data_IF_497294826960
#
_entry.id   IF_497294826960
#
_cell.length_a   1.000
_cell.length_b   1.000
_cell.length_c   1.000
_cell.angle_alpha   90.00
_cell.angle_beta   90.00
_cell.angle_gamma   90.00
#
_symmetry.space_group_name_H-M   'P 1'
#
loop_
_entity.id
_entity.type
_entity.pdbx_description
1 polymer ?
#
# COMPACT_ATOMS: atom_id res chain seq x y z
N UNK A 1 -27.05 4.94 -10.71
CA UNK A 1 -26.05 4.73 -9.38
C UNK A 1 -25.62 3.37 -8.89
N UNK A 2 -26.26 1.98 -9.02
CA UNK A 2 -25.72 0.66 -8.90
C UNK A 2 -24.32 0.48 -9.38
N UNK A 3 -24.12 0.84 -10.57
CA UNK A 3 -22.22 0.74 -10.69
C UNK A 3 -21.48 1.33 -9.81
N UNK A 4 -21.28 2.47 -9.61
CA UNK A 4 -20.89 2.78 -8.82
C UNK A 4 -20.34 2.47 -7.34
N UNK A 5 -21.75 2.29 -6.90
CA UNK A 5 -21.69 1.25 -5.57
C UNK A 5 -21.07 0.19 -5.49
N UNK A 6 -21.37 -0.54 -6.40
CA UNK A 6 -20.75 -2.09 -7.07
C UNK A 6 -18.65 -1.73 -6.82
N UNK A 7 -18.53 -0.91 -7.18
CA UNK A 7 -17.13 -0.45 -7.65
C UNK A 7 -16.56 -0.19 -6.29
N UNK A 8 -17.29 0.90 -5.31
CA UNK A 8 -16.46 1.36 -4.35
C UNK A 8 -16.47 -0.30 -3.44
N UNK A 9 -17.82 -1.10 -3.36
CA UNK A 9 -18.11 -2.25 -2.47
C UNK A 9 -16.53 -3.00 -2.36
N UNK A 10 -16.10 -3.59 -3.81
CA UNK A 10 -14.80 -4.13 -5.15
C UNK A 10 -13.61 -3.13 -4.37
N UNK A 11 -13.77 -2.28 -4.79
CA UNK A 11 -12.31 -1.36 -3.66
C UNK A 11 -12.37 -2.05 -2.30
N UNK A 12 -13.16 -1.62 -1.50
CA UNK A 12 -13.17 -1.92 -0.27
C UNK A 12 -12.99 -3.37 -0.14
N UNK A 13 -13.64 -4.61 -0.31
CA UNK A 13 -13.17 -6.08 -0.71
C UNK A 13 -11.25 -6.25 -1.00
N UNK A 14 -10.79 -5.80 -2.35
CA UNK A 14 -9.73 -5.68 -2.78
C UNK A 14 -8.81 -5.16 -1.02
N UNK A 15 -9.23 -4.38 -0.93
CA UNK A 15 -7.92 -3.55 0.30
C UNK A 15 -8.20 -4.26 1.32
N UNK A 16 -9.51 -4.72 2.04
CA UNK A 16 -9.73 -6.05 2.87
C UNK A 16 -8.53 -7.13 2.63
N UNK A 17 -8.64 -7.76 1.37
CA UNK A 17 -8.01 -8.96 0.61
C UNK A 17 -6.23 -8.41 0.45
N UNK A 18 -6.08 -7.32 0.21
CA UNK A 18 -4.61 -6.64 -0.29
C UNK A 18 -4.18 -6.67 1.54
N UNK A 19 -5.17 -5.98 2.55
CA UNK A 19 -4.65 -6.24 3.92
C UNK A 19 -4.16 -7.17 4.85
N UNK A 20 -5.33 -8.42 4.54
CA UNK A 20 -4.66 -9.97 4.94
C UNK A 20 -3.57 -10.53 4.33
N UNK A 21 -3.49 -10.28 3.19
CA UNK A 21 -2.22 -10.73 2.55
C UNK A 21 -1.44 -10.26 2.94
N UNK A 22 -1.22 -8.93 3.20
CA UNK A 22 0.41 -8.08 3.70
C UNK A 22 0.58 -8.85 4.90
N UNK A 23 -0.71 -8.61 6.31
CA UNK A 23 -0.61 -9.81 7.10
C UNK A 23 0.60 -11.23 7.09
N UNK A 24 0.33 -11.86 6.13
CA UNK A 24 0.60 -13.24 6.18
C UNK A 24 1.90 -13.50 5.34
N UNK A 25 2.47 -12.01 4.16
CA UNK A 25 3.52 -11.52 3.67
C UNK A 25 4.65 -11.27 5.04
N UNK A 26 3.93 -9.96 5.82
CA UNK A 26 4.85 -9.86 7.31
C UNK A 26 5.44 -10.91 7.89
N UNK A 27 4.39 -12.06 8.20
CA UNK A 27 4.54 -13.07 8.82
C UNK A 27 5.29 -14.17 8.01
N UNK A 28 5.36 -14.11 7.07
CA UNK A 28 5.82 -15.45 6.48
C UNK A 28 7.26 -14.72 6.48
N UNK A 29 7.53 -13.34 5.67
CA UNK A 29 8.76 -12.94 5.12
C UNK A 29 9.88 -12.43 5.91
N UNK A 30 9.05 -11.49 7.08
CA UNK A 30 10.00 -10.91 8.02
C UNK A 30 10.26 -11.51 9.44
N UNK A 31 9.69 -12.32 9.94
CA UNK A 31 10.07 -13.76 10.82
C UNK A 31 10.72 -14.55 10.45
N UNK A 32 10.80 -14.64 9.28
CA UNK A 32 11.57 -16.12 9.13
C UNK A 32 13.10 -16.13 9.05
N UNK A 33 14.13 -16.36 9.69
CA UNK A 33 15.37 -16.36 9.84
C UNK A 33 15.81 -17.22 8.74
N UNK A 34 15.42 -18.02 7.71
CA UNK A 34 15.82 -18.43 6.63
C UNK A 34 16.16 -17.65 5.29
N UNK A 35 15.56 -16.04 5.36
CA UNK A 35 15.84 -15.15 4.48
C UNK A 35 17.02 -14.35 4.67
N UNK A 36 17.58 -14.10 3.77
CA UNK A 36 18.66 -12.93 3.74
C UNK A 36 18.12 -11.75 4.26
N UNK A 37 19.03 -10.70 5.22
CA UNK A 37 18.77 -9.88 6.12
C UNK A 37 18.47 -8.89 5.02
N UNK A 38 18.94 -8.15 3.76
CA UNK A 38 18.64 -7.73 3.09
C UNK A 38 17.26 -7.84 2.84
N UNK A 39 17.01 -9.03 2.56
CA UNK A 39 15.47 -9.29 1.71
C UNK A 39 14.43 -9.05 3.05
N UNK A 40 14.79 -9.87 4.04
CA UNK A 40 13.94 -9.03 5.51
C UNK A 40 13.89 -7.29 5.52
N UNK A 41 14.96 -6.95 4.97
CA UNK A 41 14.77 -5.04 5.35
C UNK A 41 14.25 -4.51 4.22
N UNK A 42 14.38 -4.99 3.04
CA UNK A 42 13.35 -4.75 1.36
C UNK A 42 12.16 -5.17 1.50
N UNK A 43 11.26 -6.39 1.94
CA UNK A 43 10.49 -7.20 2.55
C UNK A 43 9.76 -6.29 3.54
N UNK A 44 9.85 -5.84 4.87
CA UNK A 44 9.90 -4.92 5.65
C UNK A 44 9.14 -3.10 4.99
N UNK A 45 10.06 -2.79 4.22
CA UNK A 45 9.70 -1.36 3.29
C UNK A 45 8.65 -1.51 2.60
N UNK A 46 8.92 -2.46 2.22
CA UNK A 46 7.21 -3.48 0.89
C UNK A 46 5.79 -3.43 1.80
N UNK A 47 6.80 -4.14 2.61
CA UNK A 47 5.26 -4.54 3.95
C UNK A 47 4.42 -3.35 4.57
N UNK A 48 5.31 -2.33 5.20
CA UNK A 48 5.01 -1.36 5.54
C UNK A 48 4.34 0.15 4.56
N UNK A 49 4.70 -0.11 3.23
CA UNK A 49 4.59 1.06 2.44
C UNK A 49 3.32 0.42 1.80
N UNK A 50 2.79 -0.96 1.86
CA UNK A 50 1.53 -1.32 1.07
C UNK A 50 0.71 -1.42 2.30
N UNK A 51 0.60 -1.12 3.62
CA UNK A 51 -0.59 -0.78 4.61
C UNK A 51 -0.47 0.80 4.63
N UNK A 52 -0.03 1.19 4.68
CA UNK A 52 0.37 3.07 3.92
C UNK A 52 -0.73 3.25 2.74
N UNK A 53 -0.46 2.19 2.03
CA UNK A 53 -0.84 2.19 0.87
C UNK A 53 -2.78 2.05 0.36
N UNK A 54 -2.84 0.74 1.72
CA UNK A 54 -3.75 0.25 1.52
C UNK A 54 -5.06 1.37 2.29
N UNK A 55 -4.49 1.71 3.69
CA UNK A 55 -5.12 2.59 4.41
C UNK A 55 -5.07 3.90 3.95
N UNK A 56 -4.27 4.91 2.76
CA UNK A 56 -4.63 5.71 2.76
C UNK A 56 -5.64 6.01 1.51
N UNK A 57 -5.97 4.78 0.76
CA UNK A 57 -6.60 4.33 -0.25
C UNK A 57 -7.98 4.07 0.67
N UNK A 58 -8.27 3.64 1.38
CA UNK A 58 -9.44 3.45 2.67
C UNK A 58 -9.83 4.87 3.24
N UNK A 59 -9.18 5.04 3.77
CA UNK A 59 -9.16 6.78 4.21
C UNK A 59 -10.11 8.27 3.22
N UNK A 60 -9.46 7.73 2.18
CA UNK A 60 -9.81 8.91 1.32
C UNK A 60 -10.94 8.59 0.02
N UNK A 61 -11.47 7.53 0.01
CA UNK A 61 -12.42 7.22 -0.33
C UNK A 61 -13.59 7.10 0.85
N UNK A 62 -13.35 6.69 1.92
CA UNK A 62 -14.50 7.00 2.77
C UNK A 62 -14.66 8.63 3.44
N UNK A 63 -13.84 9.73 3.28
CA UNK A 63 -13.78 11.07 3.35
C UNK A 63 -14.77 11.28 2.04
N UNK A 64 -14.45 10.88 0.76
CA UNK A 64 -15.25 11.64 -0.42
C UNK A 64 -17.00 10.69 -0.10
N UNK A 65 -16.50 9.66 0.58
CA UNK A 65 -18.44 9.21 0.60
C UNK A 65 -18.77 9.78 1.28
N UNK A 66 -18.62 10.42 2.50
CA UNK A 66 -18.92 11.41 3.85
C UNK A 66 -19.63 12.32 3.14
N UNK A 67 -18.90 12.87 1.93
CA UNK A 67 -19.38 14.11 1.42
C UNK A 67 -20.81 13.98 0.32
N UNK A 68 -20.82 12.63 0.24
CA UNK A 68 -21.85 12.50 -0.81
C UNK A 68 -21.34 12.31 -2.20
N UNK A 69 -19.81 12.13 -2.43
CA UNK A 69 -19.68 12.18 -3.66
C UNK A 69 -18.52 10.85 -4.16
N UNK A 70 -18.83 9.87 -4.86
CA UNK A 70 -17.35 9.04 -5.40
C UNK A 70 -16.42 9.30 -6.19
N UNK A 71 -16.55 10.46 -6.59
CA UNK A 71 -15.17 11.27 -7.13
C UNK A 71 -14.53 12.23 -6.51
N UNK A 72 -13.25 12.26 -6.74
CA UNK A 72 -12.47 13.14 -5.86
C UNK A 72 -13.29 14.98 -6.71
N UNK A 73 -14.30 15.55 -6.12
CA UNK A 73 -14.66 16.46 -7.09
C UNK A 73 -15.05 17.84 -5.18
N UNK A 74 -14.43 18.49 -5.90
CA UNK A 74 -14.97 20.23 -5.14
C UNK A 74 -14.37 19.70 -3.22
N UNK A 75 -15.27 19.60 -2.65
CA UNK A 75 -15.31 19.87 -1.34
C UNK A 75 -14.49 18.49 -0.50
N UNK A 76 -14.23 17.59 -1.06
CA UNK A 76 -13.37 16.66 -0.78
C UNK A 76 -12.10 16.98 -0.59
N UNK A 77 -12.01 17.02 -2.02
CA UNK A 77 -10.51 17.86 -2.27
C UNK A 77 -9.69 18.82 -1.27
N UNK A 78 -10.77 20.07 -0.91
CA UNK A 78 -10.45 21.17 -0.08
C UNK A 78 -10.07 20.25 1.48
N UNK A 79 -10.82 18.77 1.30
CA UNK A 79 -10.39 18.58 2.87
C UNK A 79 -8.56 18.05 3.35
N UNK A 80 -8.58 18.93 4.22
CA UNK A 80 -6.82 18.70 4.67
C UNK A 80 -6.30 17.11 4.78
N UNK A 81 -7.03 16.35 5.14
CA UNK A 81 -7.26 15.29 5.60
C UNK A 81 -7.07 14.40 4.55
N UNK A 82 -7.64 14.52 3.43
CA UNK A 82 -7.61 13.77 2.05
C UNK A 82 -6.56 14.67 0.78
N UNK A 83 -5.85 15.48 1.36
CA UNK A 83 -4.50 15.76 0.61
C UNK A 83 -3.58 15.32 1.66
N UNK A 84 -3.66 15.09 2.30
CA UNK A 84 -2.88 14.33 3.67
C UNK A 84 -2.75 12.79 3.07
N UNK A 85 -3.53 12.55 2.95
CA UNK A 85 -3.73 10.75 2.65
C UNK A 85 -3.40 10.20 1.25
N UNK A 86 -3.72 11.49 0.04
CA UNK A 86 -2.98 11.50 -1.33
C UNK A 86 -1.62 11.47 -1.12
N UNK A 87 -1.03 12.32 -0.47
CA UNK A 87 0.69 12.57 -0.71
C UNK A 87 0.90 11.19 -0.03
N UNK A 88 0.17 10.50 1.58
CA UNK A 88 0.85 9.27 1.78
C UNK A 88 0.91 8.39 0.78
N UNK A 89 -0.40 7.92 -0.09
CA UNK A 89 -1.14 7.38 -0.79
C UNK A 89 0.42 7.46 -1.96
N UNK A 90 0.94 8.59 -2.37
CA UNK A 90 2.25 8.65 -3.30
C UNK A 90 3.62 7.82 -3.03
N UNK A 91 3.62 8.98 -1.37
CA UNK A 91 4.83 8.12 -1.13
C UNK A 91 5.15 6.62 -0.31
N UNK A 92 4.13 5.93 -0.48
CA UNK A 92 3.57 4.47 -0.24
C UNK A 92 4.31 3.93 -1.75
N UNK A 93 3.53 4.57 -3.11
CA UNK A 93 4.07 4.06 -3.87
C UNK A 93 5.26 3.77 -4.66
N UNK A 94 6.06 5.18 -3.88
CA UNK A 94 7.48 5.29 -4.37
C UNK A 94 8.17 4.57 -3.54
N UNK A 95 7.83 4.19 -2.03
CA UNK A 95 8.84 3.59 -1.40
C UNK A 95 8.43 1.62 -1.43
N UNK A 96 7.38 1.14 -2.12
CA UNK A 96 7.48 -0.13 -2.99
C UNK A 96 8.29 0.07 -3.73
N UNK A 97 8.42 0.94 -4.83
CA UNK A 97 9.54 0.74 -6.00
C UNK A 97 10.82 0.88 -5.77
N UNK A 98 10.95 1.23 -4.55
CA UNK A 98 12.38 1.39 -3.93
C UNK A 98 12.71 -0.15 -2.78
N UNK A 99 11.63 -0.27 -2.57
CA UNK A 99 11.76 -2.15 -1.81
C UNK A 99 12.04 -3.16 -2.82
N UNK A 100 11.12 -3.16 -4.18
CA UNK A 100 11.55 -4.07 -5.11
C UNK A 100 12.93 -3.67 -5.44
N UNK A 101 13.20 -2.53 -5.76
CA UNK A 101 14.76 -1.89 -6.39
C UNK A 101 15.60 -3.12 -5.38
N UNK A 102 15.98 -2.68 -3.87
CA UNK A 102 16.69 -2.91 -3.25
C UNK A 102 16.79 -4.83 -3.00
N UNK A 103 15.57 -5.95 -3.17
CA UNK A 103 15.31 -6.91 -3.64
C UNK A 103 15.80 -7.09 -4.42
N UNK A 104 15.85 -6.64 -5.55
CA UNK A 104 16.09 -7.20 -7.07
C UNK A 104 17.64 -7.15 -7.04
N UNK A 105 18.44 -5.94 -7.03
CA UNK A 105 19.42 -5.58 -7.23
C UNK A 105 20.98 -6.09 -6.28
N UNK A 106 19.93 -6.05 -4.65
CA UNK A 106 20.76 -6.50 -3.61
C UNK A 106 20.69 -8.22 -3.48
N UNK A 107 19.87 -8.59 -4.71
CA UNK A 107 20.07 -10.15 -4.83
C UNK A 107 20.83 -10.49 -5.69
N UNK A 108 21.44 -9.54 -6.68
CA UNK A 108 22.45 -9.89 -7.68
C UNK A 108 23.66 -9.70 -7.06
N UNK A 109 24.53 -9.16 -5.97
CA UNK A 109 25.23 -8.79 -6.09
C UNK A 109 25.89 -9.72 -4.59
N UNK A 110 25.06 -10.48 -4.08
CA UNK A 110 25.47 -11.64 -3.18
C UNK A 110 25.59 -13.10 -4.44
N UNK A 111 25.35 -12.72 -5.88
CA UNK A 111 25.82 -13.93 -6.55
C UNK A 111 27.24 -13.59 -7.11
N UNK A 112 27.66 -12.30 -7.31
CA UNK A 112 29.00 -12.28 -7.92
C UNK A 112 30.32 -12.81 -6.80
N UNK A 113 29.52 -12.35 -5.65
CA UNK A 113 30.56 -12.32 -4.17
C UNK A 113 30.85 -14.28 -3.82
N UNK A 114 30.19 -15.17 -4.88
CA UNK A 114 30.37 -16.54 -4.45
C UNK A 114 30.96 -17.25 -5.95
#
# INVERSE_FOLDING_TARGET
MVFWEALIVGNYILALIGFVANILYFKLVVFNVSFDVYSRIASFIIASATTLLITSNVLTTSICLSYGSYFGSGPCMENKMFQIMSFLHSYGEISIVSGIFILVFGKTENRTSS
#
